data_IF_519284299035
#
_entry.id   IF_519284299035
#
_cell.length_a   1.000
_cell.length_b   1.000
_cell.length_c   1.000
_cell.angle_alpha   90.00
_cell.angle_beta   90.00
_cell.angle_gamma   90.00
#
_symmetry.space_group_name_H-M   'P 1'
#
loop_
_entity.id
_entity.type
_entity.pdbx_description
1 polymer ?
#
# COMPACT_ATOMS: atom_id res chain seq x y z
N UNK A 1 22.72 11.36 13.88
CA UNK A 1 23.47 11.44 12.66
C UNK A 1 22.46 10.92 11.18
N UNK A 2 22.64 11.44 10.14
CA UNK A 2 21.98 10.58 9.09
C UNK A 2 22.04 9.31 8.80
N UNK A 3 20.76 8.37 8.29
CA UNK A 3 21.26 7.60 7.65
C UNK A 3 21.61 7.38 6.19
N UNK A 4 23.19 6.75 6.68
CA UNK A 4 24.56 6.69 5.61
C UNK A 4 23.95 5.85 4.79
N UNK A 5 22.65 5.22 4.56
CA UNK A 5 22.19 4.42 3.14
C UNK A 5 20.94 4.68 2.61
N UNK A 6 20.63 4.34 1.74
CA UNK A 6 19.86 4.33 1.28
C UNK A 6 18.30 3.22 2.25
N UNK A 7 17.13 3.69 2.03
CA UNK A 7 16.17 3.85 2.87
C UNK A 7 15.75 2.23 2.02
N UNK A 8 15.16 0.98 3.11
CA UNK A 8 14.83 -0.19 2.39
C UNK A 8 13.12 -0.11 2.56
N UNK A 9 12.24 0.19 1.79
CA UNK A 9 10.84 -0.10 1.59
C UNK A 9 10.26 -1.86 0.91
N UNK A 10 9.75 -2.12 2.09
CA UNK A 10 9.21 -3.29 1.87
C UNK A 10 8.01 -3.18 0.80
N UNK A 11 7.50 -3.96 0.35
CA UNK A 11 6.78 -3.70 -0.57
C UNK A 11 5.78 -5.05 -0.46
N UNK A 12 4.48 -5.06 -0.22
CA UNK A 12 3.46 -6.82 -0.29
C UNK A 12 3.58 -6.67 -1.40
N UNK A 13 3.99 -8.17 -1.45
CA UNK A 13 3.86 -9.31 -2.55
C UNK A 13 1.81 -9.27 -2.81
N UNK A 14 1.38 -9.22 -4.49
CA UNK A 14 0.99 -10.13 -4.80
C UNK A 14 0.85 -11.00 -4.89
N UNK A 15 -0.51 -12.15 -4.93
CA UNK A 15 -0.45 -13.23 -4.93
C UNK A 15 -1.15 -13.95 -6.30
N UNK A 16 -0.36 -14.76 -6.89
CA UNK A 16 -0.79 -15.47 -8.03
C UNK A 16 -1.19 -17.08 -7.53
N UNK A 17 -2.55 -17.42 -7.10
CA UNK A 17 -2.98 -18.64 -7.01
C UNK A 17 -3.01 -19.45 -7.68
N UNK A 18 -3.65 -19.07 -8.97
CA UNK A 18 -3.31 -20.22 -10.39
C UNK A 18 -1.89 -19.31 -11.00
N UNK A 19 -1.38 -19.98 -11.04
CA UNK A 19 0.07 -19.57 -12.01
C UNK A 19 -0.88 -19.90 -13.37
N UNK A 20 -0.51 -19.27 -14.47
CA UNK A 20 -0.77 -19.74 -16.09
C UNK A 20 0.05 -20.60 -16.49
N UNK A 21 -0.48 -21.54 -17.15
CA UNK A 21 0.24 -22.69 -17.39
C UNK A 21 1.13 -22.65 -18.40
N UNK A 22 1.30 -21.55 -19.14
CA UNK A 22 2.66 -21.62 -19.85
C UNK A 22 3.71 -21.35 -19.15
N UNK A 23 4.17 -20.34 -17.95
CA UNK A 23 5.17 -20.55 -16.99
C UNK A 23 5.66 -21.87 -16.22
N UNK A 24 5.14 -23.33 -16.46
CA UNK A 24 5.12 -24.28 -16.59
C UNK A 24 5.36 -24.85 -14.98
N UNK A 25 4.78 -23.74 -14.11
CA UNK A 25 4.49 -24.00 -12.85
C UNK A 25 2.90 -24.89 -12.20
N UNK A 26 2.77 -25.99 -11.83
CA UNK A 26 1.69 -26.60 -11.51
C UNK A 26 1.44 -26.43 -9.97
N UNK A 27 0.37 -26.25 -9.24
CA UNK A 27 -0.30 -26.20 -8.06
C UNK A 27 0.69 -25.39 -6.97
N UNK A 28 1.40 -24.41 -7.94
CA UNK A 28 2.23 -23.11 -7.30
C UNK A 28 1.31 -22.10 -6.68
N UNK A 29 1.52 -21.19 -6.07
CA UNK A 29 1.22 -19.87 -5.82
C UNK A 29 2.39 -19.14 -6.10
N UNK A 30 2.55 -18.22 -6.70
CA UNK A 30 3.43 -17.09 -6.89
C UNK A 30 2.95 -16.07 -6.49
N UNK A 31 4.53 -15.48 -6.02
CA UNK A 31 4.11 -14.03 -5.46
C UNK A 31 5.13 -12.94 -6.44
N UNK A 32 4.68 -11.96 -6.40
CA UNK A 32 5.51 -10.96 -7.46
C UNK A 32 5.12 -9.47 -6.75
N UNK A 33 5.82 -8.27 -7.34
CA UNK A 33 5.83 -6.94 -7.03
C UNK A 33 5.07 -6.42 -9.09
N UNK A 34 4.26 -5.25 -9.21
CA UNK A 34 4.13 -4.79 -10.49
C UNK A 34 5.60 -3.79 -10.21
N UNK A 35 6.20 -3.76 -11.80
CA UNK A 35 7.39 -3.48 -11.90
C UNK A 35 7.68 -1.65 -11.35
N UNK A 36 6.11 -1.14 -12.04
CA UNK A 36 6.29 0.12 -12.05
C UNK A 36 6.15 0.75 -10.60
N UNK A 37 5.44 0.33 -10.17
CA UNK A 37 5.92 0.50 -8.84
C UNK A 37 7.36 0.38 -7.70
N UNK A 38 7.71 -0.70 -7.98
CA UNK A 38 9.57 -1.06 -7.86
C UNK A 38 9.94 0.18 -8.11
N UNK A 39 9.93 0.91 -9.85
CA UNK A 39 10.78 1.60 -10.11
C UNK A 39 10.79 3.27 -9.78
N UNK A 40 9.23 3.31 -9.62
CA UNK A 40 8.94 4.15 -8.38
C UNK A 40 9.45 4.66 -7.45
N UNK A 41 9.77 3.84 -6.65
CA UNK A 41 10.46 4.14 -5.30
C UNK A 41 12.23 3.96 -5.10
N UNK A 42 12.49 3.58 -6.50
CA UNK A 42 13.78 3.15 -6.75
C UNK A 42 14.52 4.48 -7.69
N UNK A 43 13.76 4.89 -8.29
CA UNK A 43 13.65 6.73 -9.21
C UNK A 43 13.64 7.46 -7.99
N UNK A 44 13.45 7.46 -6.65
CA UNK A 44 13.56 8.43 -5.53
C UNK A 44 14.65 8.02 -4.74
N UNK A 45 15.65 7.64 -5.03
CA UNK A 45 16.79 6.80 -4.45
C UNK A 45 16.48 5.85 -2.74
N UNK A 46 15.58 5.12 -3.02
CA UNK A 46 15.52 4.29 -1.69
C UNK A 46 14.99 2.57 -2.74
N UNK A 47 15.56 1.67 -1.77
CA UNK A 47 15.52 0.29 -2.09
C UNK A 47 14.34 -0.88 -2.32
N UNK A 48 13.77 -1.18 -3.62
CA UNK A 48 12.53 -1.76 -2.79
C UNK A 48 13.05 -3.13 -2.69
N UNK A 49 12.31 -3.68 -1.67
CA UNK A 49 12.27 -5.35 -1.75
C UNK A 49 11.12 -5.65 -1.53
N UNK A 50 10.63 -7.20 -2.35
CA UNK A 50 9.39 -7.64 -2.28
C UNK A 50 9.12 -8.51 -0.27
N UNK A 51 8.16 -8.09 0.54
CA UNK A 51 8.00 -9.03 1.26
C UNK A 51 7.13 -9.77 1.09
N UNK A 52 7.41 -11.42 1.27
CA UNK A 52 7.06 -12.66 1.03
C UNK A 52 5.90 -12.65 1.50
N UNK A 53 4.35 -13.31 1.12
CA UNK A 53 3.20 -13.66 2.15
C UNK A 53 3.42 -15.16 2.75
N UNK A 54 4.01 -15.28 4.48
CA UNK A 54 4.63 -16.46 4.35
C UNK A 54 2.94 -17.14 4.96
N UNK A 55 2.81 -18.37 4.33
CA UNK A 55 1.55 -19.13 4.49
C UNK A 55 1.76 -19.87 5.81
N UNK A 56 0.51 -19.70 6.58
CA UNK A 56 0.14 -20.38 8.17
C UNK A 56 -0.30 -21.63 7.90
N UNK A 57 -0.20 -22.28 6.89
CA UNK A 57 -0.64 -23.70 6.28
C UNK A 57 0.57 -24.24 5.61
N UNK A 58 1.76 -24.08 5.77
CA UNK A 58 3.01 -24.40 4.82
C UNK A 58 3.30 -25.39 6.58
N UNK A 59 3.72 -26.75 5.69
CA UNK A 59 4.24 -27.96 6.98
C UNK A 59 5.78 -27.27 7.31
N UNK A 60 6.06 -26.40 7.20
CA UNK A 60 7.25 -25.38 7.92
C UNK A 60 7.16 -23.96 8.42
N UNK A 61 5.75 -24.10 8.94
CA UNK A 61 5.20 -22.81 10.16
C UNK A 61 5.77 -22.73 11.14
N UNK A 62 6.39 -23.47 11.51
CA UNK A 62 6.86 -23.35 13.10
C UNK A 62 8.19 -23.25 13.32
N UNK A 63 8.75 -23.34 12.14
CA UNK A 63 10.39 -23.04 11.55
C UNK A 63 10.51 -21.23 10.86
N UNK A 64 9.74 -21.06 10.90
CA UNK A 64 9.56 -19.24 10.20
C UNK A 64 9.57 -18.42 10.67
N UNK A 65 10.21 -17.40 10.38
CA UNK A 65 10.43 -16.05 10.81
C UNK A 65 9.62 -15.36 10.92
N UNK A 66 9.03 -14.59 12.38
CA UNK A 66 8.03 -13.76 12.74
C UNK A 66 7.94 -12.54 11.92
N UNK A 67 6.73 -12.08 11.70
CA UNK A 67 6.39 -10.77 10.98
C UNK A 67 7.04 -9.55 11.35
N UNK A 68 7.48 -9.80 12.91
CA UNK A 68 8.38 -9.25 13.70
C UNK A 68 9.49 -8.53 13.27
N UNK A 69 10.21 -10.27 12.93
CA UNK A 69 11.27 -10.01 12.30
C UNK A 69 11.91 -9.60 11.08
N UNK A 70 10.96 -9.91 10.24
CA UNK A 70 11.31 -9.25 8.62
C UNK A 70 10.70 -7.38 8.56
N UNK A 71 10.02 -7.08 9.45
CA UNK A 71 9.55 -5.53 9.72
C UNK A 71 10.69 -5.37 9.99
N UNK A 72 11.57 -5.33 11.16
CA UNK A 72 12.89 -5.03 11.32
C UNK A 72 14.20 -4.45 10.44
N UNK A 73 14.08 -5.40 9.35
CA UNK A 73 15.33 -5.11 8.81
C UNK A 73 14.50 -4.23 7.66
N UNK A 74 13.51 -3.56 7.46
CA UNK A 74 12.69 -3.05 6.61
C UNK A 74 12.01 -1.23 7.65
N UNK A 75 12.46 -0.16 6.36
CA UNK A 75 12.41 1.15 7.07
C UNK A 75 10.85 1.67 7.28
N UNK A 76 9.99 1.52 6.27
CA UNK A 76 8.86 1.45 5.99
C UNK A 76 7.76 0.86 4.60
N UNK A 77 6.64 0.47 4.60
CA UNK A 77 5.65 -0.27 3.84
C UNK A 77 5.12 0.69 2.57
N UNK A 78 5.37 -0.25 1.58
CA UNK A 78 4.22 -0.05 0.73
C UNK A 78 2.98 -0.87 0.22
N UNK A 79 2.05 -0.48 0.37
CA UNK A 79 1.04 -1.94 0.24
C UNK A 79 0.62 -1.46 -1.18
N UNK A 80 0.60 -2.27 -2.35
CA UNK A 80 0.69 -2.33 -3.53
C UNK A 80 -1.05 -2.94 -4.12
N UNK A 81 -1.34 -2.23 -5.22
CA UNK A 81 -2.66 -2.50 -5.83
C UNK A 81 -2.40 -3.67 -6.28
N UNK A 82 -3.77 -4.50 -6.77
CA UNK A 82 -3.99 -5.60 -7.68
C UNK A 82 -5.58 -5.87 -6.99
N UNK A 83 -5.47 -7.30 -6.73
CA UNK A 83 -6.84 -7.66 -6.81
C UNK A 83 -7.69 -7.07 -5.34
N UNK A 84 -9.31 -6.95 -5.60
CA UNK A 84 -9.80 -6.73 -4.51
C UNK A 84 -9.67 -7.10 -2.57
N UNK A 85 -9.86 -6.75 -2.20
CA UNK A 85 -10.35 -6.27 -0.72
C UNK A 85 -11.66 -7.34 -0.50
N UNK A 86 -11.40 -8.05 0.13
CA UNK A 86 -12.34 -8.88 0.40
C UNK A 86 -13.68 -8.64 1.40
N UNK A 87 -14.74 -8.63 0.93
CA UNK A 87 -15.85 -8.33 2.05
C UNK A 87 -15.80 -8.56 3.23
N UNK A 88 -15.35 -10.25 3.40
CA UNK A 88 -15.01 -10.87 4.79
C UNK A 88 -14.27 -9.44 5.98
N UNK A 89 -12.92 -9.40 5.22
CA UNK A 89 -12.34 -8.68 6.24
C UNK A 89 -12.60 -6.89 6.65
N UNK A 90 -13.57 -6.69 5.69
CA UNK A 90 -14.48 -5.76 6.69
C UNK A 90 -15.85 -5.72 6.91
N UNK A 91 -16.22 -7.24 7.27
CA UNK A 91 -17.32 -7.58 7.56
C UNK A 91 -18.82 -8.00 6.83
N UNK A 92 -18.54 -7.69 5.74
CA UNK A 92 -19.63 -7.81 5.11
C UNK A 92 -18.93 -9.11 4.04
N UNK A 93 -20.43 -9.85 3.54
CA UNK A 93 -20.87 -10.97 2.66
C UNK A 93 -20.54 -10.19 1.29
N UNK A 94 -20.07 -11.29 0.57
CA UNK A 94 -19.89 -10.89 -1.07
C UNK A 94 -21.64 -10.71 -1.48
N UNK A 95 -21.60 -9.43 -2.21
CA UNK A 95 -22.63 -9.00 -2.98
C UNK A 95 -22.86 -9.69 -3.95
N UNK A 96 -21.77 -10.39 -4.85
CA UNK A 96 -21.33 -11.09 -5.96
C UNK A 96 -20.30 -12.07 -5.86
N UNK A 97 -20.04 -13.14 -6.59
CA UNK A 97 -19.02 -13.99 -6.55
C UNK A 97 -17.67 -13.76 -6.98
N UNK A 98 -18.29 -12.41 -8.08
CA UNK A 98 -17.01 -11.77 -8.92
C UNK A 98 -16.05 -10.90 -7.77
N UNK A 99 -16.57 -10.60 -6.54
CA UNK A 99 -16.06 -9.35 -5.73
C UNK A 99 -15.53 -10.25 -4.14
N UNK A 100 -15.17 -11.52 -4.35
CA UNK A 100 -14.63 -12.28 -3.53
C UNK A 100 -13.67 -12.26 -2.54
N UNK A 101 -12.52 -10.95 -3.78
CA UNK A 101 -11.44 -10.54 -3.17
C UNK A 101 -10.39 -11.82 -2.73
N UNK A 102 -9.25 -11.31 -2.52
CA UNK A 102 -8.52 -12.44 -1.25
C UNK A 102 -8.55 -12.03 -0.43
N UNK A 103 -9.04 -13.17 0.64
CA UNK A 103 -8.87 -12.91 2.08
C UNK A 103 -7.35 -13.41 2.63
N UNK A 104 -6.66 -14.19 2.04
CA UNK A 104 -5.59 -14.69 2.20
C UNK A 104 -4.38 -13.64 1.97
N UNK A 105 -4.37 -12.34 1.03
CA UNK A 105 -3.46 -11.54 0.80
C UNK A 105 -4.08 -10.76 1.99
N UNK A 106 -5.42 -10.30 1.95
CA UNK A 106 -6.01 -9.51 2.74
C UNK A 106 -5.14 -9.70 4.34
N UNK A 107 -5.44 -10.77 5.00
CA UNK A 107 -4.66 -11.42 6.11
C UNK A 107 -2.91 -11.12 5.95
N UNK A 108 -2.62 -11.57 5.13
CA UNK A 108 -1.47 -11.13 5.55
C UNK A 108 -0.98 -9.89 5.62
N UNK A 109 -1.12 -8.69 4.59
CA UNK A 109 -1.24 -7.36 4.68
C UNK A 109 -1.25 -6.66 5.62
N UNK A 110 -2.70 -6.89 6.22
CA UNK A 110 -3.03 -6.70 7.76
C UNK A 110 -2.24 -6.60 8.72
N UNK A 111 -1.73 -8.14 8.98
CA UNK A 111 -0.53 -8.33 9.71
C UNK A 111 0.84 -7.58 9.45
N UNK A 112 1.14 -6.97 8.46
CA UNK A 112 2.61 -6.49 8.06
C UNK A 112 2.11 -4.69 8.21
N UNK A 113 1.03 -4.40 7.98
CA UNK A 113 0.15 -2.53 8.31
C UNK A 113 0.70 -2.90 9.59
N UNK A 114 -0.08 -3.51 10.58
CA UNK A 114 0.02 -3.41 12.07
C UNK A 114 1.34 -3.75 12.62
N UNK A 115 2.16 -4.53 12.17
CA UNK A 115 3.41 -4.42 12.36
C UNK A 115 4.23 -3.28 11.82
N UNK A 116 4.59 -2.77 11.28
CA UNK A 116 4.79 -1.83 10.58
C UNK A 116 4.33 -0.56 11.26
N UNK A 117 3.14 -0.34 11.88
CA UNK A 117 2.70 0.66 12.37
C UNK A 117 2.73 0.45 14.29
N UNK A 118 2.91 -0.30 14.70
CA UNK A 118 3.01 -0.93 15.76
C UNK A 118 4.63 -0.03 16.60
N UNK A 119 5.58 -0.66 15.46
CA UNK A 119 7.23 -0.25 15.12
C UNK A 119 7.17 1.28 14.80
N UNK A 120 6.25 1.84 14.61
CA UNK A 120 6.29 3.48 14.12
C UNK A 120 7.08 3.83 12.62
N UNK A 121 6.67 2.32 12.17
CA UNK A 121 7.39 2.43 10.62
C UNK A 121 6.14 2.95 9.38
N UNK A 122 6.48 4.30 8.92
CA UNK A 122 5.66 4.92 7.56
C UNK A 122 4.98 3.72 6.73
N UNK A 123 4.11 4.01 6.42
CA UNK A 123 3.03 3.44 5.45
C UNK A 123 2.46 3.64 4.18
N UNK A 124 2.16 3.79 2.98
CA UNK A 124 1.75 4.14 1.92
C UNK A 124 1.12 3.14 1.33
N UNK A 125 0.01 3.24 0.97
CA UNK A 125 -1.23 2.50 0.15
C UNK A 125 -1.55 2.71 -0.85
N UNK A 126 -1.18 2.40 -2.01
CA UNK A 126 -1.40 2.63 -3.19
C UNK A 126 -3.12 1.46 -4.12
N UNK A 127 -3.70 2.16 -4.41
CA UNK A 127 -5.63 1.84 -4.79
C UNK A 127 -5.60 0.77 -3.87
N UNK A 128 -5.80 -0.60 -4.19
CA UNK A 128 -6.13 -1.51 -2.49
C UNK A 128 -5.20 -1.08 -1.93
N UNK A 129 -4.58 -1.13 -1.96
CA UNK A 129 -3.27 -0.08 -0.56
C UNK A 129 -3.72 0.55 0.46
N UNK A 130 -4.52 1.77 -0.04
CA UNK A 130 -5.14 2.47 0.30
C UNK A 130 -6.28 2.29 1.08
N UNK A 131 -7.52 1.00 0.20
CA UNK A 131 -8.79 0.75 0.56
C UNK A 131 -8.01 0.06 1.88
N UNK A 132 -7.41 -1.21 2.09
CA UNK A 132 -6.70 -2.01 3.23
C UNK A 132 -6.51 -1.27 4.23
N UNK A 133 -5.87 -0.23 4.00
CA UNK A 133 -5.62 1.06 4.99
C UNK A 133 -6.90 1.02 5.86
N UNK A 134 -7.97 1.92 5.01
CA UNK A 134 -9.51 1.91 5.66
C UNK A 134 -9.59 1.07 6.55
N UNK A 135 -9.78 -0.29 5.89
CA UNK A 135 -10.38 -1.56 6.73
C UNK A 135 -9.77 -1.76 7.95
N UNK A 136 -7.79 -1.55 7.78
CA UNK A 136 -8.01 -1.73 9.29
C UNK A 136 -7.93 -1.02 10.42
N UNK A 137 -8.70 0.10 10.25
CA UNK A 137 -9.15 1.10 11.29
C UNK A 137 -10.43 0.80 10.96
N UNK A 138 -10.84 -0.01 10.71
CA UNK A 138 -12.37 -0.48 10.71
C UNK A 138 -13.43 0.19 9.71
N UNK A 139 -12.49 0.97 9.04
CA UNK A 139 -13.43 1.04 7.57
C UNK A 139 -14.29 0.26 7.02
N UNK A 140 -14.81 0.51 6.01
CA UNK A 140 -15.73 -0.42 4.87
C UNK A 140 -15.42 0.37 3.50
N UNK A 141 -15.86 -0.75 2.65
CA UNK A 141 -15.37 -0.14 1.24
C UNK A 141 -17.41 -0.15 0.50
N UNK A 142 -17.45 0.13 -0.71
CA UNK A 142 -18.12 0.12 -1.79
C UNK A 142 -17.53 -1.00 -2.53
N UNK A 143 -18.34 -2.93 -2.89
CA UNK A 143 -17.57 -3.38 -2.90
C UNK A 143 -17.76 -3.32 -4.74
N UNK A 144 -18.54 -3.06 -5.61
CA UNK A 144 -18.56 -2.47 -6.71
C UNK A 144 -19.38 -0.84 -6.99
N UNK A 145 -18.26 0.02 -7.39
CA UNK A 145 -18.82 1.51 -7.65
C UNK A 145 -20.57 1.57 -8.46
N UNK A 146 -20.13 1.02 -9.83
CA UNK A 146 -21.62 0.69 -10.38
C UNK A 146 -22.58 0.56 -9.73
N UNK A 147 -22.67 -0.66 -9.56
CA UNK A 147 -23.92 -1.56 -8.55
C UNK A 147 -24.35 -0.81 -7.23
N UNK A 148 -23.62 -0.24 -6.29
CA UNK A 148 -23.99 0.11 -5.55
C UNK A 148 -23.91 2.15 -5.20
N UNK A 149 -23.47 2.52 -6.16
CA UNK A 149 -23.56 3.89 -6.56
C UNK A 149 -23.89 3.98 -7.96
N UNK A 150 -24.96 4.06 -8.79
CA UNK A 150 -25.50 3.89 -10.01
C UNK A 150 -25.13 5.09 -10.62
N UNK A 151 -25.09 6.53 -9.69
CA UNK A 151 -25.45 7.80 -10.18
C UNK A 151 -23.14 8.20 -10.30
N UNK A 152 -22.83 7.61 -9.77
CA UNK A 152 -21.17 7.53 -9.98
C UNK A 152 -20.29 7.44 -11.33
N UNK A 153 -19.66 8.16 -11.67
CA UNK A 153 -18.75 8.09 -12.83
C UNK A 153 -18.35 6.38 -12.81
N UNK A 154 -17.81 6.04 -14.11
CA UNK A 154 -16.58 4.67 -14.41
C UNK A 154 -14.92 5.39 -13.75
N UNK A 155 -14.78 4.77 -12.90
CA UNK A 155 -13.43 4.63 -12.24
C UNK A 155 -12.68 3.01 -12.73
N UNK A 156 -13.30 2.67 -13.68
CA UNK A 156 -12.13 1.42 -13.92
C UNK A 156 -12.90 1.46 -15.52
N UNK A 157 -11.85 1.25 -16.94
CA UNK A 157 -12.61 0.66 -17.78
C UNK A 157 -11.32 -0.52 -18.56
N UNK A 158 -11.70 -1.60 -18.63
CA UNK A 158 -11.02 -2.65 -19.27
C UNK A 158 -10.24 -2.54 -20.72
N UNK A 159 -10.48 -1.65 -21.66
CA UNK A 159 -10.08 -1.50 -22.34
C UNK A 159 -9.29 -0.28 -22.74
N UNK A 160 -9.29 0.92 -21.87
CA UNK A 160 -8.49 2.00 -21.99
C UNK A 160 -7.00 1.43 -20.72
N UNK A 161 -7.47 0.60 -19.36
CA UNK A 161 -6.45 0.34 -18.37
C UNK A 161 -6.00 1.24 -17.57
N UNK A 162 -5.04 1.82 -18.02
CA UNK A 162 -4.02 2.54 -17.17
C UNK A 162 -4.25 4.24 -17.86
N UNK A 163 -4.85 4.04 -19.33
CA UNK A 163 -5.11 5.45 -19.76
C UNK A 163 -6.79 6.00 -19.27
N UNK A 164 -7.62 5.39 -18.59
CA UNK A 164 -8.37 6.26 -18.03
C UNK A 164 -8.02 6.88 -16.77
N UNK A 165 -8.67 8.40 -17.17
CA UNK A 165 -8.26 9.10 -16.02
C UNK A 165 -9.44 10.13 -15.68
N UNK A 166 -9.29 10.67 -14.53
CA UNK A 166 -9.94 11.25 -14.26
C UNK A 166 -9.29 12.59 -13.24
N UNK A 167 -10.23 13.65 -12.69
CA UNK A 167 -9.82 14.64 -11.93
C UNK A 167 -9.74 14.23 -10.34
N UNK A 168 -9.18 14.59 -9.24
CA UNK A 168 -9.39 14.54 -7.95
C UNK A 168 -9.30 16.13 -7.61
N UNK A 169 -10.25 16.59 -6.99
CA UNK A 169 -9.87 18.08 -5.82
C UNK A 169 -9.07 17.28 -4.03
N UNK A 170 -8.87 18.52 -3.94
CA UNK A 170 -7.74 18.22 -2.69
C UNK A 170 -9.20 19.05 -1.37
N UNK A 171 -9.33 18.43 -0.22
CA UNK A 171 -9.68 19.47 0.42
C UNK A 171 -9.39 20.40 1.39
N UNK A 172 -9.81 21.41 1.57
CA UNK A 172 -9.13 22.34 2.22
C UNK A 172 -8.14 21.69 3.55
N UNK A 173 -7.11 22.42 3.92
CA UNK A 173 -5.97 22.35 4.91
C UNK A 173 -5.32 21.15 5.40
N UNK A 174 -5.93 20.06 4.18
CA UNK A 174 -4.85 18.57 4.16
C UNK A 174 -3.68 18.61 4.20
N UNK A 175 -3.03 17.39 4.60
CA UNK A 175 -1.28 17.46 4.43
C UNK A 175 -1.29 17.60 2.77
N UNK A 176 -1.71 16.70 1.78
CA UNK A 176 -1.77 16.26 0.65
C UNK A 176 -1.92 18.23 -0.10
N UNK A 177 -2.60 18.92 0.27
CA UNK A 177 -2.60 20.81 -0.36
C UNK A 177 -1.27 20.84 0.16
N UNK A 178 -0.32 20.45 0.96
CA UNK A 178 0.95 21.27 0.94
C UNK A 178 1.78 20.52 0.38
N UNK A 179 1.67 19.35 -0.17
CA UNK A 179 2.57 18.83 -1.56
C UNK A 179 2.41 19.17 -2.96
N UNK A 180 1.24 20.25 -2.81
CA UNK A 180 0.79 20.97 -4.11
C UNK A 180 0.15 22.28 -4.05
N UNK A 181 1.11 22.48 -3.43
CA UNK A 181 0.82 24.23 -3.18
C UNK A 181 -0.25 25.51 -3.98
N UNK A 182 0.55 24.51 -5.46
CA UNK A 182 -0.28 25.60 -6.59
C UNK A 182 -0.98 24.95 -7.01
N UNK A 183 -2.13 23.51 -6.96
CA UNK A 183 -3.04 22.98 -7.05
C UNK A 183 -4.34 22.85 -6.46
N UNK A 184 -5.33 23.20 -6.91
CA UNK A 184 -6.77 22.46 -5.70
C UNK A 184 -7.05 20.87 -6.64
N UNK A 185 -6.50 20.73 -7.77
CA UNK A 185 -6.90 19.50 -8.54
C UNK A 185 -5.69 18.64 -8.93
N UNK A 186 -5.88 17.27 -9.23
CA UNK A 186 -4.96 16.81 -10.25
C UNK A 186 -5.26 15.85 -10.84
N UNK A 187 -4.84 15.94 -12.30
CA UNK A 187 -5.27 14.98 -12.93
C UNK A 187 -4.43 13.36 -12.88
N UNK A 188 -5.40 12.29 -12.47
CA UNK A 188 -4.62 10.89 -12.29
C UNK A 188 -5.29 9.60 -12.55
N UNK A 189 -4.65 8.86 -12.62
CA UNK A 189 -5.18 7.55 -13.61
C UNK A 189 -6.35 6.97 -12.38
N UNK A 190 -7.13 6.17 -12.83
CA UNK A 190 -8.47 5.30 -12.47
C UNK A 190 -8.76 4.07 -12.79
N UNK A 191 -8.46 3.53 -12.09
CA UNK A 191 -8.15 1.54 -12.21
C UNK A 191 -8.74 1.26 -11.39
N UNK A 192 -9.82 1.68 -10.60
CA UNK A 192 -11.00 0.43 -9.24
C UNK A 192 -12.09 0.97 -9.54
N UNK A 193 -12.65 -0.47 -9.01
CA UNK A 193 -14.16 -0.84 -8.99
C UNK A 193 -14.95 -0.47 -7.65
N UNK A 194 -13.67 -1.09 -6.44
CA UNK A 194 -14.01 -0.08 -5.27
C UNK A 194 -13.07 0.94 -4.81
N UNK A 195 -14.22 1.39 -3.64
CA UNK A 195 -13.85 1.89 -3.06
C UNK A 195 -14.02 2.92 -1.19
N UNK A 196 -13.85 3.54 -0.93
CA UNK A 196 -13.81 3.75 0.88
C UNK A 196 -14.89 3.96 0.41
N UNK A 197 -16.32 3.13 1.11
CA UNK A 197 -17.55 3.33 1.67
C UNK A 197 -18.09 4.27 3.27
N UNK A 198 -17.04 4.12 3.72
CA UNK A 198 -17.25 4.54 5.86
C UNK A 198 -15.73 4.68 5.94
N UNK A 199 -15.10 5.40 6.77
CA UNK A 199 -13.78 5.80 7.09
C UNK A 199 -13.52 4.63 8.32
N UNK A 200 -12.95 4.23 8.41
CA UNK A 200 -12.15 4.13 9.55
C UNK A 200 -11.91 4.85 10.72
N UNK A 201 -11.36 4.38 11.98
CA UNK A 201 -11.03 5.32 13.07
C UNK A 201 -9.76 5.85 12.77
N UNK A 202 -10.31 7.57 13.15
CA UNK A 202 -8.65 8.11 12.96
C UNK A 202 -8.54 8.27 11.15
N UNK A 203 -9.48 8.21 10.28
CA UNK A 203 -8.84 8.10 9.37
C UNK A 203 -10.07 9.32 8.52
N UNK A 204 -9.18 10.20 8.04
CA UNK A 204 -9.49 11.13 7.41
C UNK A 204 -9.37 11.06 5.79
N UNK A 205 -10.07 12.00 4.93
CA UNK A 205 -9.96 11.84 3.41
C UNK A 205 -9.43 13.26 3.40
N UNK A 206 -8.29 12.97 2.20
CA UNK A 206 -7.48 14.43 1.71
C UNK A 206 -8.07 14.91 0.42
N UNK A 207 -8.06 13.93 -0.13
CA UNK A 207 -8.57 14.14 -1.87
C UNK A 207 -10.12 13.25 -1.96
N UNK A 208 -10.97 13.78 -3.00
CA UNK A 208 -11.84 12.68 -3.53
C UNK A 208 -11.96 13.39 -4.89
N UNK A 209 -12.98 12.65 -5.52
CA UNK A 209 -13.09 12.72 -7.41
C UNK A 209 -14.03 13.92 -8.00
N UNK A 210 -13.55 14.38 -8.29
CA UNK A 210 -14.09 15.81 -8.50
C UNK A 210 -15.38 15.86 -9.09
N UNK A 211 -15.81 14.33 -9.77
CA UNK A 211 -16.93 13.93 -10.41
C UNK A 211 -17.95 13.71 -9.73
N UNK A 212 -17.85 13.07 -8.71
CA UNK A 212 -18.57 12.07 -7.61
C UNK A 212 -18.59 12.31 -6.51
N UNK A 213 -17.35 12.32 -5.95
CA UNK A 213 -17.00 12.88 -4.74
C UNK A 213 -16.27 11.46 -4.04
N UNK A 214 -16.34 10.58 -4.95
CA UNK A 214 -15.74 8.94 -4.40
C UNK A 214 -14.31 9.65 -3.78
N UNK A 215 -14.32 8.62 -2.79
CA UNK A 215 -12.79 9.07 -1.67
C UNK A 215 -11.46 8.45 -2.66
N UNK A 216 -10.81 9.29 -2.78
CA UNK A 216 -9.23 9.33 -3.81
C UNK A 216 -7.70 9.57 -2.62
N UNK A 217 -7.78 9.59 -1.64
CA UNK A 217 -7.18 9.89 -0.78
C UNK A 217 -6.83 10.11 0.43
N UNK A 218 -6.38 9.37 1.48
CA UNK A 218 -7.04 8.94 3.03
C UNK A 218 -5.28 9.28 3.76
N UNK A 219 -5.71 9.74 5.08
CA UNK A 219 -4.68 9.90 5.87
C UNK A 219 -5.02 9.26 7.44
N UNK A 220 -4.36 8.20 8.24
CA UNK A 220 -4.28 7.83 9.39
C UNK A 220 -4.06 9.72 10.29
N UNK A 221 -4.38 9.83 11.08
CA UNK A 221 -4.32 10.89 11.72
C UNK A 221 -3.64 10.39 13.18
N UNK A 222 -3.04 9.30 13.32
CA UNK A 222 -2.19 8.56 14.64
C UNK A 222 -0.94 9.52 14.51
N UNK A 223 -0.01 8.86 15.52
CA UNK A 223 1.26 9.27 15.81
C UNK A 223 2.31 8.70 14.63
N UNK A 224 2.44 7.64 13.59
CA UNK A 224 2.72 6.97 12.48
C UNK A 224 2.44 7.19 11.55
N UNK A 225 3.30 7.93 9.98
CA UNK A 225 2.70 8.65 8.87
C UNK A 225 2.02 6.87 7.99
N UNK A 226 0.65 7.22 8.04
CA UNK A 226 -0.24 6.07 6.61
C UNK A 226 -1.18 6.98 5.84
N UNK A 227 -0.80 7.32 4.62
CA UNK A 227 -1.34 7.51 3.47
C UNK A 227 -1.86 6.85 2.75
N UNK A 228 -2.99 6.89 1.79
CA UNK A 228 -3.50 5.87 0.86
C UNK A 228 -3.87 7.09 -0.04
N UNK A 229 -3.50 6.23 -1.53
CA UNK A 229 -4.10 6.64 -2.52
C UNK A 229 -4.82 6.14 -3.28
N UNK A 230 -6.08 6.59 -4.24
CA UNK A 230 -6.78 5.60 -4.43
C UNK A 230 -5.94 5.48 -6.06
N UNK A 231 -5.82 6.32 -6.65
CA UNK A 231 -5.00 6.16 -7.88
C UNK A 231 -3.68 5.70 -8.11
N UNK A 232 -3.15 5.06 -9.31
CA UNK A 232 -1.94 4.32 -9.42
C UNK A 232 0.00 5.82 -9.83
N UNK A 233 -0.24 6.42 -8.76
CA UNK A 233 1.15 7.45 -9.06
C UNK A 233 2.46 6.99 -9.74
N UNK A 234 2.19 5.23 -9.34
CA UNK A 234 3.73 4.42 -10.39
C UNK A 234 3.33 4.90 -11.82
N UNK A 235 2.30 4.87 -12.33
CA UNK A 235 1.83 4.92 -13.60
C UNK A 235 2.44 6.51 -14.37
N UNK A 236 2.52 7.40 -13.74
CA UNK A 236 2.35 8.53 -14.38
C UNK A 236 3.60 9.08 -15.07
N UNK A 237 4.54 8.37 -14.53
CA UNK A 237 5.94 8.46 -15.47
C UNK A 237 5.70 8.49 -16.95
N UNK A 238 6.32 10.00 -17.49
CA UNK A 238 6.44 10.15 -18.40
C UNK A 238 5.21 10.44 -19.56
N UNK A 239 4.20 10.61 -18.17
CA UNK A 239 2.79 11.33 -18.99
C UNK A 239 2.58 12.70 -18.64
N UNK A 240 2.97 13.35 -19.33
CA UNK A 240 2.72 15.04 -18.97
C UNK A 240 1.67 15.56 -18.56
N UNK A 241 0.20 14.78 -19.12
CA UNK A 241 -1.43 15.26 -19.17
C UNK A 241 -1.43 14.95 -17.47
N UNK A 242 -0.63 14.15 -17.40
CA UNK A 242 -0.88 13.58 -15.01
C UNK A 242 0.11 14.37 -14.47
N UNK A 243 -0.54 14.00 -13.24
CA UNK A 243 -0.08 15.11 -11.89
C UNK A 243 1.26 14.30 -12.06
N UNK A 244 2.54 15.17 -11.46
CA UNK A 244 3.81 14.52 -10.94
C UNK A 244 3.74 14.18 -9.34
N UNK A 245 4.17 12.47 -9.41
CA UNK A 245 3.74 11.63 -8.63
C UNK A 245 5.25 11.99 -7.80
N UNK A 246 6.03 12.54 -7.72
CA UNK A 246 7.37 12.64 -6.72
C UNK A 246 6.74 13.31 -5.69
N UNK A 247 6.27 14.42 -5.39
CA UNK A 247 5.58 14.87 -3.85
C UNK A 247 5.47 13.70 -3.09
N UNK A 248 4.74 13.00 -3.59
CA UNK A 248 4.17 11.91 -2.44
C UNK A 248 4.86 10.64 -1.94
N UNK A 249 5.72 10.66 -3.03
CA UNK A 249 6.83 9.57 -3.08
C UNK A 249 7.94 10.48 -2.15
N UNK A 250 7.84 11.51 -2.21
CA UNK A 250 9.59 12.13 -1.35
C UNK A 250 8.77 12.39 -0.22
N UNK A 251 7.35 12.97 0.33
CA UNK A 251 6.77 12.98 1.82
C UNK A 251 6.87 11.91 2.66
N UNK A 252 6.65 10.55 1.64
CA UNK A 252 6.73 9.27 2.23
C UNK A 252 8.55 8.95 2.76
N UNK A 253 9.18 9.33 1.76
CA UNK A 253 10.17 8.70 2.25
C UNK A 253 11.08 9.61 3.35
N UNK A 254 10.80 11.51 3.17
CA UNK A 254 10.92 12.41 4.15
C UNK A 254 10.46 11.61 5.54
N UNK A 255 8.95 10.94 5.81
CA UNK A 255 8.79 10.87 6.84
C UNK A 255 9.22 9.54 7.53
N UNK A 256 9.88 8.43 6.47
CA UNK A 256 10.54 7.33 6.81
C UNK A 256 12.14 7.33 6.96
N UNK A 257 12.24 8.44 6.83
CA UNK A 257 14.02 8.60 7.19
C UNK A 257 13.95 9.75 8.51
N UNK A 258 12.84 10.27 9.26
CA UNK A 258 12.60 10.72 10.34
C UNK A 258 12.59 9.60 10.97
N UNK A 259 11.43 8.46 10.56
CA UNK A 259 10.87 7.53 11.44
C UNK A 259 12.31 6.78 11.69
N UNK A 260 12.83 6.48 11.06
CA UNK A 260 14.07 5.78 11.17
C UNK A 260 15.80 5.90 12.15
N UNK A 261 15.70 7.49 11.86
CA UNK A 261 16.16 8.11 12.49
C UNK A 261 16.33 8.27 14.05
N UNK A 262 14.76 8.33 14.84
CA UNK A 262 14.06 7.96 15.93
C UNK A 262 14.57 7.12 16.27
N UNK A 263 14.16 5.56 15.71
CA UNK A 263 14.52 4.39 16.01
C UNK A 263 15.98 4.43 16.50
N UNK A 264 16.88 4.41 15.54
CA UNK A 264 18.25 4.82 16.22
C UNK A 264 18.63 5.42 17.28
N UNK A 265 18.53 6.66 17.71
CA UNK A 265 18.43 7.77 18.51
C UNK A 265 17.79 7.04 19.84
N UNK A 266 17.35 6.51 19.84
CA UNK A 266 15.85 5.53 21.01
C UNK A 266 16.76 4.30 21.11
N UNK A 267 17.88 3.81 20.88
CA UNK A 267 18.20 2.90 20.81
C UNK A 267 17.64 1.48 20.17
N UNK A 268 16.36 1.72 19.91
CA UNK A 268 15.42 0.43 19.19
C UNK A 268 16.06 -0.27 18.11
N UNK A 269 16.91 0.27 17.26
CA UNK A 269 17.37 -0.45 16.03
C UNK A 269 19.26 -0.74 16.65
N UNK A 270 19.78 -1.99 16.42
CA UNK A 270 21.25 -1.76 16.01
C UNK A 270 22.04 -0.82 15.12
N UNK A 271 23.14 0.00 15.59
CA UNK A 271 23.63 0.67 15.10
C UNK A 271 24.43 -0.52 13.30
N UNK A 272 23.78 0.50 12.60
CA UNK A 272 24.12 -0.62 10.74
C UNK A 272 25.59 -0.72 10.85
N UNK A 273 26.40 0.07 11.03
CA UNK A 273 28.13 0.14 11.47
C UNK A 273 28.80 -0.84 12.24
N UNK A 274 27.70 -1.48 13.32
CA UNK A 274 27.97 -2.42 13.84
C UNK A 274 27.62 -4.04 13.30
N UNK A 275 29.15 -4.87 13.38
CA UNK A 275 28.74 -6.12 13.09
C UNK A 275 27.76 -6.66 13.52
N UNK A 276 26.61 -7.75 13.05
CA UNK A 276 25.80 -8.43 13.33
C UNK A 276 26.26 -9.68 13.90
N UNK A 277 26.16 -10.29 15.38
CA UNK A 277 26.63 -11.60 15.65
C UNK A 277 26.00 -12.44 14.96
N UNK A 278 27.17 -13.35 14.40
CA UNK A 278 26.25 -14.62 13.94
C UNK A 278 24.95 -15.18 14.49
N UNK A 279 24.19 -15.45 13.52
CA UNK A 279 23.10 -16.14 13.51
C UNK A 279 23.43 -17.12 14.28
N UNK A 280 23.40 -17.69 15.81
CA UNK A 280 23.47 -19.18 16.00
C UNK A 280 21.90 -20.10 15.68
N UNK A 281 22.70 -20.65 14.50
CA UNK A 281 21.56 -22.02 14.35
C UNK A 281 21.80 -21.96 16.00
N UNK A 282 20.20 -22.50 16.29
CA UNK A 282 20.00 -23.41 17.28
C UNK A 282 20.26 -24.61 17.11
N UNK A 283 21.32 -25.15 17.69
CA UNK A 283 21.76 -26.18 17.62
C UNK A 283 20.25 -27.66 18.25
N UNK A 284 20.31 -28.72 17.57
CA UNK A 284 19.39 -29.61 17.69
C UNK A 284 18.95 -29.90 19.51
#
# INVERSE_FOLDING_TARGET
>A
MPIDRALRIGVSARLLHQAPQELGFRNKILQYIEQSLAHWIMEHGAVAFMVPAVAHDSKHAARHLKVEQVVQELDALVLQGGADVAPQTYGQTPMDPRWQGDVVRDRYELALLRTFLAQKKPVLGVCRGAQLLNVAFGGTLYQDIPTQCPAAHAHVDTDLYDQLEHDVTFLQGTALTKLYPNASQLRVTSIHHQAVAQLGKGVVVEAVSTLDGMVEAIRWTGDTYARGVQWHPEFHHGRDALADSSPIMLDFLEASRAAAMERLTRGLEPDPRVPRPPLRLASE
#
